data_IF_754785299749
#
_entry.id   IF_754785299749
#
_cell.length_a   1.000
_cell.length_b   1.000
_cell.length_c   1.000
_cell.angle_alpha   90.00
_cell.angle_beta   90.00
_cell.angle_gamma   90.00
#
_symmetry.space_group_name_H-M   'P 1'
#
loop_
_entity.id
_entity.type
_entity.pdbx_description
1 polymer ?
#
# COMPACT_ATOMS: atom_id res chain seq x y z
N UNK A 1 6.27 3.98 11.17
CA UNK A 1 6.00 3.48 9.85
C UNK A 1 5.16 2.38 10.12
N UNK A 2 4.73 1.61 9.32
CA UNK A 2 4.24 0.33 9.07
C UNK A 2 4.87 -0.14 8.12
N UNK A 3 5.37 -1.32 8.31
CA UNK A 3 5.48 -2.41 7.46
C UNK A 3 5.45 -3.59 6.94
N UNK A 4 4.58 -4.23 6.08
CA UNK A 4 3.54 -5.15 5.99
C UNK A 4 3.96 -6.40 4.61
N UNK A 5 3.98 -7.79 5.00
CA UNK A 5 4.45 -8.70 4.39
C UNK A 5 3.17 -9.49 3.92
N UNK A 6 2.92 -9.79 2.81
CA UNK A 6 2.51 -10.59 2.24
C UNK A 6 2.81 -11.77 1.12
N UNK A 7 2.21 -12.98 1.14
CA UNK A 7 2.86 -14.33 -0.04
C UNK A 7 2.03 -15.06 -0.16
N UNK A 8 2.01 -15.23 -1.66
CA UNK A 8 1.35 -17.03 -2.35
C UNK A 8 2.58 -17.76 -2.23
N UNK A 9 2.67 -19.18 -1.53
CA UNK A 9 3.57 -20.17 -1.63
C UNK A 9 3.45 -20.69 -2.91
N UNK A 10 2.36 -21.22 -2.88
CA UNK A 10 2.63 -22.12 -4.12
C UNK A 10 2.73 -21.35 -5.50
N UNK A 11 2.32 -20.18 -5.97
CA UNK A 11 2.92 -19.72 -6.58
C UNK A 11 4.13 -18.82 -6.58
N UNK A 12 5.00 -18.88 -5.64
CA UNK A 12 5.86 -18.19 -5.37
C UNK A 12 6.15 -17.12 -5.38
N UNK A 13 5.52 -15.97 -5.38
CA UNK A 13 5.30 -14.92 -5.18
C UNK A 13 5.05 -13.80 -3.57
N UNK A 14 5.75 -13.31 -3.65
CA UNK A 14 5.21 -12.67 -2.07
C UNK A 14 5.62 -10.92 -2.50
N UNK A 15 4.87 -10.54 -1.77
CA UNK A 15 4.72 -8.50 -1.34
C UNK A 15 5.33 -8.19 -0.22
N UNK A 16 6.52 -7.54 -0.07
CA UNK A 16 6.88 -6.50 1.11
C UNK A 16 6.85 -5.21 1.13
N UNK A 17 6.18 -4.48 1.92
CA UNK A 17 6.10 -3.35 1.97
C UNK A 17 6.18 -2.45 3.12
N UNK A 18 6.83 -0.90 3.20
CA UNK A 18 6.74 -0.14 4.00
C UNK A 18 6.25 1.09 3.34
N UNK A 19 5.35 1.89 4.46
CA UNK A 19 5.03 3.14 4.36
C UNK A 19 4.58 3.83 5.58
N UNK A 20 4.86 4.89 5.62
CA UNK A 20 5.03 6.26 6.25
C UNK A 20 4.18 7.75 5.88
N UNK A 21 3.69 8.54 6.41
CA UNK A 21 3.01 9.19 5.68
C UNK A 21 3.42 10.98 6.48
N UNK A 22 3.56 11.73 5.01
CA UNK A 22 4.05 13.20 5.54
C UNK A 22 2.65 14.06 5.53
N UNK A 23 1.73 14.26 6.54
CA UNK A 23 0.49 14.94 6.17
C UNK A 23 1.02 16.60 6.32
N UNK A 24 0.08 17.61 5.48
CA UNK A 24 -0.13 18.90 5.03
C UNK A 24 -1.45 19.78 5.01
N UNK A 25 -2.07 20.32 6.21
CA UNK A 25 -2.71 21.31 6.04
C UNK A 25 -2.64 22.03 4.50
N UNK A 26 -3.61 22.18 3.92
CA UNK A 26 -3.66 23.02 2.26
C UNK A 26 -4.86 23.90 2.39
N UNK A 27 -5.11 24.27 3.31
CA UNK A 27 -6.46 25.13 3.63
C UNK A 27 -8.57 24.17 4.06
N UNK A 28 -8.87 24.02 2.71
CA UNK A 28 -9.56 23.50 3.02
C UNK A 28 -9.35 21.90 2.52
N UNK A 29 -8.27 21.65 2.20
CA UNK A 29 -8.05 19.98 2.46
C UNK A 29 -6.90 19.44 3.05
N UNK A 30 -6.25 18.41 3.34
CA UNK A 30 -5.17 17.36 3.69
C UNK A 30 -4.59 16.99 2.34
N UNK A 31 -3.14 17.27 2.27
CA UNK A 31 -2.47 16.13 2.03
C UNK A 31 -2.01 15.41 2.53
N UNK A 32 -2.18 14.29 2.32
CA UNK A 32 -0.98 13.20 3.06
C UNK A 32 -0.05 12.12 2.03
N UNK A 33 1.25 12.67 2.31
CA UNK A 33 2.53 12.34 1.17
C UNK A 33 2.75 10.68 1.48
N UNK A 34 2.42 9.72 0.57
CA UNK A 34 2.81 8.57 1.00
C UNK A 34 4.55 8.36 1.30
N UNK A 35 4.87 7.79 1.65
CA UNK A 35 6.59 7.89 1.75
C UNK A 35 6.65 6.28 2.00
N UNK A 36 7.86 5.70 1.01
CA UNK A 36 8.00 4.11 1.01
C UNK A 36 8.10 3.50 -0.43
N UNK A 37 8.37 2.33 -0.06
CA UNK A 37 8.00 1.41 -1.58
C UNK A 37 6.86 -0.35 -1.04
N UNK A 38 7.08 -0.70 -2.08
CA UNK A 38 6.34 -2.01 -2.09
C UNK A 38 7.15 -2.39 -3.09
N UNK A 39 7.75 -4.05 -2.71
CA UNK A 39 8.42 -4.95 -3.45
C UNK A 39 7.58 -6.24 -4.21
N UNK A 40 7.23 -6.58 -5.40
CA UNK A 40 6.71 -7.59 -5.58
C UNK A 40 7.43 -8.52 -6.38
N UNK A 41 7.71 -9.50 -5.39
CA UNK A 41 8.69 -10.67 -6.11
C UNK A 41 8.44 -11.96 -6.86
N UNK A 42 8.99 -12.12 -7.94
CA UNK A 42 8.30 -13.11 -8.30
C UNK A 42 9.71 -14.60 -8.25
N UNK A 43 9.76 -15.06 -7.24
CA UNK A 43 10.36 -15.91 -6.91
C UNK A 43 11.12 -17.10 -8.26
N UNK A 44 10.19 -17.54 -8.93
CA UNK A 44 10.66 -18.64 -10.21
C UNK A 44 11.12 -17.37 -11.56
N UNK A 45 11.06 -16.45 -11.50
CA UNK A 45 11.80 -15.55 -11.87
C UNK A 45 12.98 -14.86 -11.91
N UNK A 46 12.94 -14.95 -10.56
CA UNK A 46 14.24 -13.89 -9.95
C UNK A 46 14.16 -12.15 -10.19
N UNK A 47 12.55 -11.82 -10.33
CA UNK A 47 12.58 -10.58 -10.58
C UNK A 47 11.65 -9.64 -9.47
N UNK A 48 12.38 -8.86 -9.63
CA UNK A 48 11.55 -7.98 -8.11
C UNK A 48 11.19 -6.87 -9.13
N UNK A 49 9.70 -6.20 -8.91
CA UNK A 49 9.08 -5.08 -8.98
C UNK A 49 8.82 -4.16 -7.88
N UNK A 50 9.68 -2.73 -8.03
CA UNK A 50 9.45 -1.86 -7.24
C UNK A 50 8.52 -1.11 -7.43
N UNK A 51 7.52 -0.43 -6.80
CA UNK A 51 6.36 0.17 -6.89
C UNK A 51 6.30 1.51 -5.11
N UNK A 52 6.18 2.69 -5.92
CA UNK A 52 6.20 3.49 -5.20
C UNK A 52 4.66 3.73 -4.74
N UNK A 53 3.91 4.75 -3.73
CA UNK A 53 2.43 4.98 -3.65
C UNK A 53 2.26 6.47 -4.17
N UNK A 54 1.16 6.35 -4.25
CA UNK A 54 0.00 7.88 -4.47
C UNK A 54 -0.32 8.56 -3.49
N UNK A 55 -0.17 9.95 -3.99
CA UNK A 55 -0.23 10.81 -2.51
C UNK A 55 -1.81 10.62 -2.26
N UNK A 56 -2.41 10.93 -0.89
CA UNK A 56 -3.83 11.14 -0.70
C UNK A 56 -4.36 12.43 -0.44
N UNK A 57 -5.27 12.71 -0.52
CA UNK A 57 -5.89 13.87 -0.61
C UNK A 57 -6.96 14.02 0.06
N UNK A 58 -7.50 14.45 1.53
CA UNK A 58 -8.80 14.76 2.06
C UNK A 58 -9.71 15.85 1.53
N UNK A 59 -10.36 15.99 0.96
CA UNK A 59 -10.79 17.31 0.08
C UNK A 59 -12.73 17.80 1.09
N UNK A 60 -12.33 18.80 1.08
CA UNK A 60 -14.11 19.26 1.55
C UNK A 60 -14.34 19.51 3.22
N UNK A 61 -13.01 19.16 3.48
CA UNK A 61 -12.62 19.01 5.19
C UNK A 61 -13.77 19.91 6.48
N UNK A 62 -14.58 20.98 5.72
CA UNK A 62 -14.82 22.35 6.24
C UNK A 62 -16.82 21.24 5.79
N UNK A 63 -16.97 20.69 4.94
CA UNK A 63 -18.05 20.25 4.87
C UNK A 63 -18.28 19.21 4.92
N UNK A 64 -18.45 17.92 3.64
CA UNK A 64 -18.53 16.40 3.50
C UNK A 64 -17.38 15.98 2.48
N UNK A 65 -16.57 15.12 3.92
CA UNK A 65 -14.73 15.38 2.53
C UNK A 65 -14.83 14.08 2.36
N UNK A 66 -14.22 14.23 1.31
CA UNK A 66 -14.04 12.57 0.33
C UNK A 66 -12.26 12.26 -0.15
N UNK A 67 -12.14 11.79 -0.37
CA UNK A 67 -10.70 11.22 -0.76
C UNK A 67 -10.68 11.04 -1.91
N UNK A 68 -9.11 11.52 -2.23
CA UNK A 68 -8.67 11.45 -3.69
C UNK A 68 -7.33 11.23 -3.56
N UNK A 69 -6.80 10.18 -4.74
CA UNK A 69 -5.47 10.11 -4.93
C UNK A 69 -4.57 10.95 -5.63
N UNK A 70 -3.57 11.19 -5.59
CA UNK A 70 -2.57 12.17 -6.41
C UNK A 70 -1.01 11.68 -6.54
N UNK A 71 -0.84 12.48 -7.76
CA UNK A 71 0.58 12.69 -8.10
C UNK A 71 1.32 11.25 -8.66
N UNK A 72 2.55 11.10 -9.08
CA UNK A 72 3.43 9.84 -9.82
C UNK A 72 3.36 9.01 -8.78
N UNK A 73 3.49 7.65 -9.45
CA UNK A 73 3.68 6.26 -9.01
C UNK A 73 4.30 5.61 -9.94
N UNK A 74 5.98 5.25 -9.51
CA UNK A 74 6.79 4.07 -10.36
C UNK A 74 6.73 2.96 -9.75
N UNK A 75 6.77 2.09 -11.39
CA UNK A 75 6.48 0.55 -10.90
C UNK A 75 7.93 0.12 -11.82
N UNK A 76 9.38 -0.05 -11.47
CA UNK A 76 10.21 -0.76 -12.08
C UNK A 76 10.74 -2.19 -11.76
N UNK A 77 10.91 -2.81 -12.69
CA UNK A 77 11.85 -4.31 -12.56
C UNK A 77 13.37 -4.21 -12.88
N UNK A 78 14.66 -4.24 -12.03
CA UNK A 78 15.80 -3.87 -12.29
C UNK A 78 16.42 -4.91 -12.93
N UNK A 79 15.66 -6.32 -13.21
CA UNK A 79 16.33 -7.60 -13.72
C UNK A 79 16.17 -7.45 -14.99
N UNK A 80 14.66 -6.81 -15.78
CA UNK A 80 14.52 -6.96 -17.04
C UNK A 80 14.66 -5.59 -17.56
N UNK A 81 14.58 -4.21 -16.80
CA UNK A 81 15.00 -3.04 -17.15
C UNK A 81 13.46 -2.70 -17.78
N UNK A 82 12.05 -2.84 -17.90
CA UNK A 82 10.93 -2.48 -18.16
C UNK A 82 10.73 -1.87 -16.63
N UNK A 83 10.08 -0.35 -17.15
CA UNK A 83 9.76 0.57 -16.20
C UNK A 83 8.20 1.08 -16.42
N UNK A 84 7.42 1.87 -15.84
CA UNK A 84 6.33 2.32 -15.95
C UNK A 84 5.75 3.66 -15.13
N UNK A 85 5.41 4.92 -15.49
CA UNK A 85 5.01 5.82 -14.81
C UNK A 85 3.52 5.55 -14.86
N UNK A 86 3.01 5.89 -13.44
CA UNK A 86 1.76 6.09 -13.35
C UNK A 86 1.26 7.33 -12.69
N UNK A 87 0.17 8.12 -13.44
CA UNK A 87 0.26 9.41 -12.85
C UNK A 87 -1.64 9.34 -12.43
N UNK A 88 -1.27 9.56 -10.66
CA UNK A 88 -2.84 9.65 -9.99
C UNK A 88 -3.18 11.12 -10.40
N UNK A 89 -4.23 11.17 -10.99
CA UNK A 89 -4.81 12.70 -11.68
C UNK A 89 -5.65 13.51 -10.81
N UNK A 90 -5.66 14.34 -10.15
CA UNK A 90 -6.32 15.05 -8.84
C UNK A 90 -7.32 15.89 -9.86
N UNK A 91 -8.41 15.74 -9.52
CA UNK A 91 -10.14 16.96 -10.48
C UNK A 91 -9.35 18.27 -10.54
N UNK A 92 -9.24 18.76 -11.15
CA UNK A 92 -9.20 19.96 -11.60
C UNK A 92 -10.62 20.87 -11.41
N UNK A 93 -9.90 22.10 -10.67
CA UNK A 93 -10.91 23.34 -10.13
C UNK A 93 -12.00 23.52 -11.28
N UNK A 94 -12.21 23.25 -12.43
CA UNK A 94 -12.63 23.89 -13.52
C UNK A 94 -13.12 22.53 -14.41
N UNK A 95 -14.50 21.55 -14.01
CA UNK A 95 -14.99 20.60 -14.59
C UNK A 95 -14.17 19.60 -14.50
N UNK A 96 -14.28 18.75 -15.13
CA UNK A 96 -13.20 17.27 -15.01
C UNK A 96 -14.18 16.23 -14.12
N UNK A 97 -13.44 14.84 -14.11
CA UNK A 97 -13.72 13.73 -14.04
C UNK A 97 -12.86 13.26 -12.39
N UNK A 98 -13.31 12.63 -11.31
CA UNK A 98 -12.64 12.42 -10.61
C UNK A 98 -11.91 11.15 -10.86
N UNK A 99 -10.86 10.36 -9.97
CA UNK A 99 -10.16 9.20 -9.96
C UNK A 99 -9.85 8.98 -11.05
N UNK A 100 -8.96 9.76 -11.93
CA UNK A 100 -9.03 9.67 -13.63
C UNK A 100 -7.21 9.30 -13.11
N UNK A 101 -6.47 8.43 -13.82
CA UNK A 101 -5.42 7.86 -13.79
C UNK A 101 -4.62 7.71 -15.43
N UNK A 102 -3.45 7.88 -15.84
CA UNK A 102 -2.46 7.69 -16.68
C UNK A 102 -1.50 6.74 -16.10
N UNK A 103 -0.99 5.83 -17.03
CA UNK A 103 0.24 5.38 -17.10
C UNK A 103 0.67 5.12 -18.12
N UNK A 104 2.44 5.04 -18.55
CA UNK A 104 2.92 5.20 -19.73
C UNK A 104 4.20 3.96 -19.21
N UNK A 105 3.90 2.51 -20.02
CA UNK A 105 4.95 1.38 -20.20
C UNK A 105 5.96 1.43 -21.23
N UNK A 106 7.28 1.09 -20.24
CA UNK A 106 8.31 1.22 -20.90
C UNK A 106 9.20 0.48 -21.03
N UNK A 107 9.90 -0.19 -22.54
CA UNK A 107 10.97 -0.68 -22.70
C UNK A 107 12.14 -0.85 -22.16
N UNK A 108 13.23 -1.46 -21.82
CA UNK A 108 14.53 -1.47 -21.19
C UNK A 108 15.43 -0.14 -22.04
N UNK A 109 15.78 0.66 -21.73
CA UNK A 109 16.98 2.28 -22.37
C UNK A 109 15.43 2.76 -23.31
N UNK A 110 14.23 2.53 -23.64
CA UNK A 110 13.35 3.51 -24.61
C UNK A 110 12.45 4.27 -23.79
N UNK A 111 13.17 5.60 -24.13
CA UNK A 111 11.85 6.98 -24.14
C UNK A 111 10.70 6.77 -24.27
N UNK A 112 10.44 5.92 -25.39
CA UNK A 112 9.22 6.02 -25.46
C UNK A 112 8.27 4.81 -25.05
N UNK A 113 6.84 5.10 -24.40
CA UNK A 113 6.42 4.15 -23.96
C UNK A 113 5.48 3.46 -25.50
N UNK A 114 5.82 1.65 -25.08
CA UNK A 114 4.91 0.78 -25.79
C UNK A 114 3.54 0.75 -25.64
N UNK A 115 2.92 0.72 -24.20
CA UNK A 115 1.78 1.21 -23.68
C UNK A 115 1.22 2.46 -23.46
N UNK A 116 0.49 2.79 -23.69
CA UNK A 116 -0.25 4.64 -22.37
C UNK A 116 -1.75 3.61 -22.16
N UNK A 117 -2.16 3.48 -20.76
CA UNK A 117 -2.93 3.10 -20.22
C UNK A 117 -3.80 4.47 -19.56
N UNK A 118 -4.91 4.89 -19.85
CA UNK A 118 -5.97 5.74 -18.88
C UNK A 118 -7.45 5.36 -18.89
N UNK A 119 -7.89 6.07 -18.24
CA UNK A 119 -9.27 5.73 -17.20
C UNK A 119 -9.40 6.26 -15.70
N UNK A 120 -9.99 5.69 -15.04
CA UNK A 120 -10.61 5.93 -13.60
C UNK A 120 -9.86 4.66 -12.80
N UNK A 121 -9.32 4.50 -12.04
CA UNK A 121 -8.80 4.04 -10.90
C UNK A 121 -10.27 3.29 -10.05
N UNK A 122 -10.81 3.66 -10.02
CA UNK A 122 -12.09 3.31 -9.51
C UNK A 122 -13.25 2.74 -10.60
N UNK A 123 -12.76 2.28 -11.72
CA UNK A 123 -13.77 2.10 -12.56
C UNK A 123 -12.56 1.48 -13.61
N UNK A 124 -13.51 2.05 -15.05
CA UNK A 124 -12.82 1.18 -16.26
C UNK A 124 -11.33 2.16 -16.48
N UNK A 125 -10.10 1.44 -17.68
CA UNK A 125 -9.38 1.76 -17.97
C UNK A 125 -8.89 1.00 -18.98
N UNK A 126 -8.55 1.68 -20.62
CA UNK A 126 -8.25 1.39 -21.79
C UNK A 126 -6.76 1.14 -21.66
N UNK A 127 -5.94 0.48 -22.35
CA UNK A 127 -4.75 0.39 -23.12
C UNK A 127 -4.75 0.72 -24.18
N UNK A 128 -3.81 1.67 -24.63
CA UNK A 128 -3.86 1.71 -26.01
C UNK A 128 -1.72 1.72 -26.49
N UNK A 129 -1.38 0.78 -27.16
CA UNK A 129 -0.47 0.30 -27.90
C UNK A 129 -0.11 1.29 -29.15
N UNK A 130 1.39 1.66 -28.29
CA UNK A 130 2.42 2.64 -29.59
C UNK A 130 3.33 1.96 -30.42
N UNK A 131 2.70 1.05 -31.07
CA UNK A 131 3.69 0.10 -32.49
C UNK A 131 3.38 0.47 -33.35
N UNK A 132 2.71 1.30 -33.56
CA UNK A 132 2.59 2.12 -35.29
C UNK A 132 0.98 1.61 -35.68
N UNK A 133 0.86 0.47 -35.02
CA UNK A 133 -1.13 -0.22 -35.81
C UNK A 133 -2.15 0.97 -35.25
N UNK A 134 -2.84 1.54 -36.17
CA UNK A 134 -3.87 1.93 -35.64
C UNK A 134 -5.15 1.61 -34.92
N UNK A 135 -4.88 0.49 -34.25
CA UNK A 135 -5.65 -0.42 -33.76
C UNK A 135 -6.45 0.62 -32.34
N UNK A 136 -8.00 0.55 -31.95
CA UNK A 136 -8.46 1.68 -30.94
C UNK A 136 -7.98 1.24 -29.41
N UNK A 137 -7.96 2.03 -29.23
CA UNK A 137 -7.93 1.86 -27.31
C UNK A 137 -8.48 -0.04 -26.69
N UNK A 138 -8.01 -0.54 -26.27
CA UNK A 138 -8.67 -2.06 -25.59
C UNK A 138 -8.96 -2.03 -24.17
N UNK A 139 -9.64 -2.69 -23.50
CA UNK A 139 -10.17 -2.25 -22.16
C UNK A 139 -8.82 -3.21 -21.41
N UNK A 140 -8.02 -2.40 -20.77
CA UNK A 140 -7.22 -2.67 -19.91
C UNK A 140 -7.99 -3.30 -18.62
N UNK A 141 -8.65 -2.74 -17.57
CA UNK A 141 -9.45 -3.82 -17.05
C UNK A 141 -10.36 -2.35 -16.20
N UNK A 142 -11.58 -3.36 -16.13
CA UNK A 142 -13.04 -2.66 -15.40
C UNK A 142 -12.75 -3.03 -13.75
N UNK A 143 -12.15 -1.98 -12.91
CA UNK A 143 -12.02 -2.75 -11.37
C UNK A 143 -13.66 -3.18 -11.10
N UNK A 144 -14.46 -2.80 -11.34
CA UNK A 144 -16.16 -2.93 -11.40
C UNK A 144 -16.44 -4.29 -11.44
N UNK A 145 -15.82 -4.99 -12.44
CA UNK A 145 -16.18 -6.51 -12.93
C UNK A 145 -15.21 -7.44 -12.14
N UNK A 146 -14.36 -6.92 -11.06
CA UNK A 146 -13.34 -7.55 -10.59
C UNK A 146 -14.08 -8.28 -9.00
N UNK A 147 -14.37 -9.50 -8.77
CA UNK A 147 -15.00 -10.03 -7.62
C UNK A 147 -13.80 -9.57 -6.42
N UNK A 148 -14.78 -9.10 -5.07
CA UNK A 148 -13.68 -7.97 -3.95
C UNK A 148 -13.58 -10.24 -2.92
N UNK A 149 -12.74 -9.99 -2.81
CA UNK A 149 -11.74 -11.44 -1.76
C UNK A 149 -11.88 -10.66 -0.33
N UNK A 150 -11.96 -11.39 0.09
CA UNK A 150 -12.31 -10.74 1.96
C UNK A 150 -11.06 -11.22 2.51
N UNK A 151 -10.37 -10.67 3.25
CA UNK A 151 -9.25 -11.21 4.19
C UNK A 151 -9.97 -11.93 5.22
N UNK A 152 -9.48 -13.76 5.42
CA UNK A 152 -9.68 -14.88 6.36
C UNK A 152 -9.17 -14.12 7.64
N UNK A 153 -9.58 -14.28 8.92
CA UNK A 153 -8.80 -12.91 10.31
C UNK A 153 -9.27 -13.79 10.98
N UNK A 154 -8.60 -14.30 12.21
CA UNK A 154 -8.88 -15.08 13.51
C UNK A 154 -10.30 -14.03 14.21
N UNK A 155 -10.92 -14.67 14.87
CA UNK A 155 -12.19 -14.29 15.88
C UNK A 155 -11.20 -13.31 16.98
N UNK A 156 -11.87 -12.47 17.65
CA UNK A 156 -10.79 -11.55 18.14
C UNK A 156 -10.33 -12.13 19.79
N UNK A 157 -11.43 -13.44 20.21
CA UNK A 157 -10.37 -14.23 21.26
C UNK A 157 -9.53 -15.02 21.43
N UNK A 158 -9.56 -14.78 19.83
CA UNK A 158 -8.11 -15.79 19.53
C UNK A 158 -6.92 -15.02 18.77
N UNK A 159 -7.16 -14.10 18.94
CA UNK A 159 -6.09 -12.32 18.70
C UNK A 159 -5.05 -12.30 20.24
N UNK A 160 -3.86 -12.46 19.84
CA UNK A 160 -2.87 -11.55 20.43
C UNK A 160 -3.03 -10.12 20.68
N UNK A 161 -2.95 -9.71 22.06
CA UNK A 161 -3.39 -8.59 22.79
C UNK A 161 -2.73 -7.42 21.79
N UNK A 162 -1.60 -7.48 20.91
CA UNK A 162 -1.74 -6.39 20.15
C UNK A 162 -2.08 -6.84 18.46
N UNK A 163 -2.65 -7.39 18.74
CA UNK A 163 -3.47 -7.48 16.90
C UNK A 163 -4.02 -6.26 16.86
N UNK A 164 -4.67 -5.65 15.50
CA UNK A 164 -5.32 -4.19 15.50
C UNK A 164 -7.14 -4.20 16.15
N UNK A 165 -7.83 -5.75 15.93
CA UNK A 165 -8.96 -5.68 16.12
C UNK A 165 -9.13 -6.25 17.40
N UNK A 166 -8.29 -6.72 17.51
CA UNK A 166 -8.55 -6.65 19.64
C UNK A 166 -8.13 -5.20 20.69
N UNK A 167 -7.02 -4.54 19.48
CA UNK A 167 -6.32 -3.40 20.14
C UNK A 167 -8.03 -2.13 20.36
N UNK A 168 -8.43 -2.30 19.30
CA UNK A 168 -9.30 -1.20 18.49
C UNK A 168 -10.46 -1.85 18.86
N UNK A 169 -11.05 -2.62 19.65
CA UNK A 169 -12.41 -3.20 19.69
C UNK A 169 -13.17 -2.33 20.24
N UNK A 170 -12.82 -1.59 21.52
CA UNK A 170 -14.01 -0.64 21.91
C UNK A 170 -14.17 0.44 21.11
N UNK A 171 -13.26 1.25 20.90
CA UNK A 171 -13.13 2.00 19.99
C UNK A 171 -14.01 1.77 18.98
N UNK A 172 -13.70 0.50 17.92
CA UNK A 172 -14.80 0.64 17.00
C UNK A 172 -16.26 -0.08 17.38
N UNK A 173 -16.47 -0.66 18.06
CA UNK A 173 -17.76 -0.85 18.92
C UNK A 173 -18.66 0.69 19.12
N UNK A 174 -18.15 1.81 19.73
CA UNK A 174 -18.06 2.68 20.02
C UNK A 174 -18.90 3.32 18.56
N UNK A 175 -18.27 3.36 18.11
CA UNK A 175 -18.29 4.33 16.28
C UNK A 175 -19.43 3.06 15.61
N UNK A 176 -19.51 1.93 16.09
CA UNK A 176 -20.51 1.40 14.90
C UNK A 176 -22.23 1.63 15.46
N UNK A 177 -22.13 1.81 17.18
CA UNK A 177 -23.19 2.57 17.79
C UNK A 177 -23.13 3.87 17.55
N UNK A 178 -22.54 4.73 17.07
CA UNK A 178 -22.89 5.74 17.06
C UNK A 178 -22.57 6.71 17.94
N UNK A 179 -21.88 5.83 19.30
CA UNK A 179 -21.67 6.51 20.80
C UNK A 179 -20.29 6.87 20.82
N UNK A 180 -19.97 8.69 20.39
CA UNK A 180 -18.62 9.02 19.84
C UNK A 180 -18.17 9.19 21.39
N UNK A 181 -18.68 9.04 22.26
CA UNK A 181 -18.13 9.47 23.96
C UNK A 181 -17.40 7.88 24.31
N UNK A 182 -18.14 7.14 24.08
CA UNK A 182 -17.58 6.16 24.10
C UNK A 182 -16.22 5.62 23.37
N UNK A 183 -16.48 5.97 22.32
CA UNK A 183 -15.43 5.83 20.94
C UNK A 183 -13.91 6.59 21.11
N UNK A 184 -14.13 7.31 22.22
CA UNK A 184 -13.40 8.38 22.53
C UNK A 184 -12.42 8.42 24.10
N UNK A 185 -13.26 7.85 24.56
CA UNK A 185 -12.71 7.25 26.12
C UNK A 185 -11.89 5.72 25.53
N UNK A 186 -12.65 4.94 25.17
CA UNK A 186 -11.60 3.78 24.50
C UNK A 186 -10.13 4.24 24.15
N UNK A 187 -10.55 5.40 22.88
CA UNK A 187 -9.43 5.38 21.80
C UNK A 187 -8.27 6.24 23.05
N UNK A 188 -8.51 6.99 23.53
CA UNK A 188 -7.91 7.62 25.24
C UNK A 188 -6.90 6.83 25.86
N UNK A 189 -7.75 5.50 25.84
CA UNK A 189 -7.06 4.25 27.20
C UNK A 189 -5.93 4.09 26.07
N UNK A 190 -6.60 3.44 25.13
CA UNK A 190 -5.18 2.70 24.22
C UNK A 190 -4.24 3.35 23.96
N UNK A 191 -4.20 4.88 23.80
CA UNK A 191 -3.17 6.02 23.44
C UNK A 191 -2.24 6.22 24.73
N UNK A 192 -2.73 5.99 26.24
CA UNK A 192 -2.64 6.34 27.37
C UNK A 192 -1.66 5.20 28.02
N UNK A 193 -1.99 3.88 27.35
CA UNK A 193 -1.37 3.19 27.59
C UNK A 193 -0.21 2.47 27.19
N UNK A 194 -0.02 3.07 25.64
CA UNK A 194 0.79 3.00 24.81
C UNK A 194 2.09 4.13 24.94
N UNK A 195 1.28 5.43 25.74
CA UNK A 195 2.56 6.21 26.34
C UNK A 195 3.04 5.88 27.59
N UNK A 196 2.48 5.08 28.80
CA UNK A 196 2.64 4.79 29.75
C UNK A 196 4.01 3.49 29.15
N UNK A 197 3.82 2.47 28.41
CA UNK A 197 4.72 1.34 28.05
C UNK A 197 5.96 2.01 27.50
N UNK A 198 5.85 3.51 27.19
CA UNK A 198 7.02 3.58 26.14
C UNK A 198 7.76 4.17 27.24
N UNK A 199 7.11 5.30 27.98
CA UNK A 199 7.39 6.02 28.93
C UNK A 199 8.44 4.85 30.26
N UNK A 200 8.10 3.29 30.55
CA UNK A 200 8.87 2.68 31.54
C UNK A 200 9.41 1.89 30.25
N UNK A 201 10.05 1.79 29.31
CA UNK A 201 10.54 1.51 28.19
C UNK A 201 11.88 2.37 28.67
N UNK A 202 11.71 3.84 28.38
CA UNK A 202 12.73 4.93 28.43
C UNK A 202 13.20 4.67 29.50
N UNK A 203 12.86 4.50 30.66
CA UNK A 203 13.09 4.22 31.89
C UNK A 203 14.04 3.22 32.13
N UNK A 204 13.96 2.09 31.88
CA UNK A 204 14.33 0.91 31.92
C UNK A 204 15.88 0.54 30.80
N UNK A 205 15.87 1.56 30.09
CA UNK A 205 16.97 1.90 29.08
C UNK A 205 16.82 1.68 27.52
N UNK A 206 15.57 0.47 27.44
CA UNK A 206 15.38 -0.33 26.47
C UNK A 206 14.81 0.16 25.16
N UNK A 207 15.10 -0.39 24.39
CA UNK A 207 14.47 0.03 22.69
C UNK A 207 13.71 -0.67 22.18
N UNK A 208 12.39 -0.44 21.67
CA UNK A 208 11.71 -0.89 20.44
C UNK A 208 11.90 -2.27 20.34
N UNK A 209 11.90 -3.86 20.62
CA UNK A 209 12.25 -5.15 19.46
C UNK A 209 11.01 -4.87 18.50
N UNK A 210 11.59 -4.87 16.83
CA UNK A 210 10.25 -4.94 15.96
C UNK A 210 10.00 -6.67 15.91
N UNK A 211 8.45 -7.66 15.90
CA UNK A 211 9.01 -9.25 15.82
C UNK A 211 9.20 -9.28 14.60
N UNK A 212 8.42 -8.57 13.20
CA UNK A 212 8.77 -9.20 12.47
C UNK A 212 9.38 -8.66 11.29
N UNK A 213 10.16 -7.12 11.56
CA UNK A 213 10.68 -6.57 10.52
C UNK A 213 12.17 -5.80 11.24
N UNK A 214 13.42 -5.53 9.88
CA UNK A 214 14.42 -4.82 10.53
C UNK A 214 14.67 -3.88 10.10
N UNK A 215 14.82 -2.60 10.60
CA UNK A 215 14.99 -1.45 9.81
C UNK A 215 16.59 -1.87 9.57
N UNK A 216 16.83 -1.07 8.11
CA UNK A 216 18.09 -1.14 7.59
C UNK A 216 18.10 0.12 6.52
N UNK A 217 18.79 1.02 7.18
CA UNK A 217 18.97 2.55 6.40
C UNK A 217 17.35 3.34 6.57
N UNK A 218 16.82 3.51 5.73
CA UNK A 218 15.32 3.88 5.02
C UNK A 218 14.10 3.11 4.89
N UNK A 219 14.92 1.74 5.12
CA UNK A 219 13.77 0.74 4.41
C UNK A 219 13.50 -0.46 5.36
N UNK A 220 12.46 -0.91 5.35
CA UNK A 220 11.83 -2.40 6.29
C UNK A 220 11.73 -3.51 5.61
N UNK A 221 12.77 -4.67 6.06
CA UNK A 221 12.94 -5.30 5.57
C UNK A 221 12.41 -6.82 6.53
N UNK A 222 11.36 -7.63 5.60
CA UNK A 222 11.02 -8.92 6.30
C UNK A 222 11.67 -10.00 6.68
N UNK A 223 12.22 -10.47 8.48
CA UNK A 223 12.93 -11.29 8.86
C UNK A 223 12.81 -12.77 8.18
N UNK A 224 11.64 -12.94 7.35
CA UNK A 224 11.82 -14.61 7.03
C UNK A 224 11.49 -14.69 4.95
N UNK A 225 11.71 -13.74 4.70
CA UNK A 225 11.03 -13.65 3.30
C UNK A 225 11.03 -15.64 2.23
N UNK A 226 10.30 -15.25 1.33
CA UNK A 226 9.44 -16.79 0.89
C UNK A 226 11.13 -17.18 0.04
N UNK A 227 11.53 -15.89 -1.14
CA UNK A 227 12.76 -16.50 -1.41
C UNK A 227 13.74 -17.09 -0.48
N UNK A 228 14.07 -16.40 0.60
CA UNK A 228 15.09 -16.94 1.83
C UNK A 228 14.63 -18.74 1.50
N UNK A 229 13.52 -18.81 1.88
CA UNK A 229 12.98 -20.51 2.47
C UNK A 229 13.16 -20.87 1.12
N UNK A 230 12.49 -20.69 0.38
CA UNK A 230 13.11 -21.70 -1.14
C UNK A 230 14.16 -22.27 -1.63
N UNK A 231 15.06 -21.16 -0.88
CA UNK A 231 16.60 -21.40 -1.79
C UNK A 231 16.67 -22.36 -0.48
N UNK A 232 16.71 -22.45 0.65
CA UNK A 232 17.07 -22.99 1.94
C UNK A 232 16.30 -24.41 1.38
N UNK A 233 15.22 -24.36 0.95
CA UNK A 233 14.37 -25.45 1.05
C UNK A 233 14.91 -26.84 0.00
N UNK A 234 15.30 -25.91 -1.36
CA UNK A 234 16.25 -26.44 -2.68
C UNK A 234 17.59 -27.18 -2.19
N UNK A 235 18.53 -26.18 -1.54
CA UNK A 235 19.46 -26.43 -0.71
C UNK A 235 19.46 -28.10 -0.19
N UNK A 236 18.42 -28.12 0.69
CA UNK A 236 18.31 -29.52 1.49
C UNK A 236 17.69 -30.22 0.73
N UNK A 237 17.03 -30.43 -0.56
CA UNK A 237 16.74 -31.33 -1.26
C UNK A 237 17.63 -32.00 -2.37
N UNK A 238 18.59 -30.83 -2.05
CA UNK A 238 19.92 -31.34 -3.33
C UNK A 238 20.82 -32.30 -2.19
N UNK A 239 20.93 -32.31 -0.88
CA UNK A 239 21.96 -33.06 -0.13
C UNK A 239 21.05 -34.62 -0.17
#
# INVERSE_FOLDING_TARGET
VSAFYAEHYAKKISFSAHVWTKSKFLGISIGVHNIGQGIVTLCDLNEEYIVTFPNGYGRSILTVPWIELGGTVTISCPRTGYHADVEFLTKPFYGGKKNRVTAEIFAPGEKKAFVSIAGEWSGAMEAKWNDGSRHKPEVFVDVNSIPIFHKNVRPIAEQDDNESRKVWKEVTAGLKLNDIDRATSAKCSVEQKQRDEAKERKEQGGEWENKYFKAVGENWIYSNPLSQRLYAQSKRDRR
#
